data_IF_633366608840
#
_entry.id   IF_633366608840
#
_cell.length_a   1.000
_cell.length_b   1.000
_cell.length_c   1.000
_cell.angle_alpha   90.00
_cell.angle_beta   90.00
_cell.angle_gamma   90.00
#
_symmetry.space_group_name_H-M   'P 1'
#
loop_
_entity.id
_entity.type
_entity.pdbx_description
1 polymer ?
#
# COMPACT_ATOMS: atom_id res chain seq x y z
N UNK A 1 4.37 -13.47 -16.90
CA UNK A 1 4.76 -15.13 -16.60
C UNK A 1 4.33 -15.54 -15.11
N UNK A 2 5.40 -14.34 -14.01
CA UNK A 2 5.05 -14.61 -12.71
C UNK A 2 3.57 -13.56 -11.87
N UNK A 3 3.76 -12.63 -12.95
CA UNK A 3 2.18 -11.49 -12.58
C UNK A 3 1.19 -12.57 -13.08
N UNK A 4 0.80 -13.11 -14.31
CA UNK A 4 -0.22 -13.85 -14.24
C UNK A 4 -0.38 -14.70 -13.52
N UNK A 5 0.62 -15.60 -12.52
CA UNK A 5 0.50 -16.67 -11.41
C UNK A 5 0.22 -16.12 -10.63
N UNK A 6 0.32 -14.68 -10.28
CA UNK A 6 -0.25 -14.44 -8.85
C UNK A 6 -1.31 -13.58 -9.16
N UNK A 7 -1.67 -13.02 -10.33
CA UNK A 7 -3.14 -12.80 -10.37
C UNK A 7 -4.24 -13.96 -11.05
N UNK A 8 -3.99 -15.06 -11.15
CA UNK A 8 -4.73 -16.21 -11.11
C UNK A 8 -4.85 -16.97 -9.65
N UNK A 9 -3.64 -16.47 -9.05
CA UNK A 9 -3.76 -17.43 -7.97
C UNK A 9 -3.17 -16.25 -6.58
N UNK A 10 -3.85 -15.41 -6.31
CA UNK A 10 -3.80 -13.99 -5.54
C UNK A 10 -3.84 -14.04 -4.05
N UNK A 11 -4.60 -15.70 -3.90
CA UNK A 11 -4.60 -16.26 -2.61
C UNK A 11 -3.49 -16.09 -2.43
N UNK A 12 -2.63 -17.00 -2.74
CA UNK A 12 -0.86 -17.82 -2.25
C UNK A 12 -0.29 -16.68 -1.71
N UNK A 13 -0.31 -15.34 -2.10
CA UNK A 13 0.61 -14.77 -0.99
C UNK A 13 -0.24 -14.37 0.14
N UNK A 14 -1.44 -14.18 0.33
CA UNK A 14 -1.77 -13.89 1.57
C UNK A 14 -1.92 -15.62 2.39
N UNK A 15 -1.45 -16.80 2.41
CA UNK A 15 -1.04 -17.99 2.59
C UNK A 15 0.51 -17.76 2.93
N UNK A 16 1.08 -17.23 2.38
CA UNK A 16 2.65 -17.58 2.31
C UNK A 16 2.98 -16.22 3.40
N UNK A 17 2.34 -15.08 3.16
CA UNK A 17 2.45 -13.91 4.30
C UNK A 17 2.16 -14.25 5.92
N UNK A 18 0.74 -15.20 5.70
CA UNK A 18 0.13 -15.62 6.92
C UNK A 18 1.23 -16.73 7.45
N UNK A 19 2.28 -17.49 6.99
CA UNK A 19 3.26 -18.24 7.57
C UNK A 19 4.31 -18.04 7.97
N UNK A 20 4.76 -16.64 7.45
CA UNK A 20 5.34 -15.82 7.08
C UNK A 20 6.03 -15.78 8.82
N UNK A 21 7.66 -15.92 9.00
CA UNK A 21 8.03 -14.96 10.59
C UNK A 21 8.83 -13.99 10.10
N UNK A 22 9.32 -14.31 9.42
CA UNK A 22 10.28 -13.06 8.83
C UNK A 22 9.67 -11.84 8.65
N UNK A 23 10.06 -10.90 9.20
CA UNK A 23 9.78 -9.84 8.70
C UNK A 23 10.24 -9.16 7.37
N UNK A 24 11.21 -9.60 7.28
CA UNK A 24 11.77 -8.53 6.06
C UNK A 24 11.37 -9.87 4.28
N UNK A 25 10.83 -10.90 4.51
CA UNK A 25 10.10 -12.01 3.80
C UNK A 25 8.70 -11.27 3.72
N UNK A 26 8.30 -11.26 4.98
CA UNK A 26 6.39 -10.43 5.36
C UNK A 26 6.81 -9.25 4.24
N UNK A 27 7.36 -8.47 4.48
CA UNK A 27 7.57 -7.15 3.80
C UNK A 27 7.48 -6.50 2.57
N UNK A 28 8.53 -7.96 1.75
CA UNK A 28 8.53 -8.19 0.45
C UNK A 28 7.51 -9.02 -0.35
N UNK A 29 6.79 -9.87 0.31
CA UNK A 29 5.11 -10.38 0.26
C UNK A 29 4.40 -9.34 0.39
N UNK A 30 4.45 -8.17 0.89
CA UNK A 30 3.46 -7.42 0.55
C UNK A 30 3.48 -6.46 -0.48
N UNK A 31 4.79 -6.05 -0.20
CA UNK A 31 5.59 -4.81 -1.60
C UNK A 31 4.85 -5.81 -2.96
N UNK A 32 4.95 -7.38 -3.35
CA UNK A 32 4.80 -7.99 -4.32
C UNK A 32 2.73 -8.06 -4.84
N UNK A 33 2.22 -8.13 -3.75
CA UNK A 33 0.93 -8.31 -3.47
C UNK A 33 0.38 -6.41 -3.45
N UNK A 34 0.96 -5.67 -3.36
CA UNK A 34 0.95 -3.64 -3.27
C UNK A 34 1.06 -3.49 -5.26
N UNK A 35 1.85 -4.47 -5.69
CA UNK A 35 1.96 -4.47 -7.00
C UNK A 35 1.07 -5.13 -7.93
N UNK A 36 0.46 -6.16 -7.60
CA UNK A 36 0.19 -7.08 -8.44
C UNK A 36 -1.25 -7.60 -8.17
N UNK A 37 -1.87 -7.20 -6.78
CA UNK A 37 -3.20 -7.33 -6.53
C UNK A 37 -4.02 -6.09 -7.20
N UNK A 38 -5.03 -6.50 -7.95
CA UNK A 38 -6.13 -5.28 -8.38
C UNK A 38 -7.12 -4.94 -7.49
N UNK A 39 -7.43 -5.81 -5.99
CA UNK A 39 -8.28 -4.81 -5.05
C UNK A 39 -7.84 -5.14 -4.10
N UNK A 40 -8.12 -3.39 -3.72
CA UNK A 40 -7.69 -2.83 -2.70
C UNK A 40 -7.84 -3.56 -1.59
N UNK A 41 -9.12 -4.03 -1.26
CA UNK A 41 -9.43 -4.84 0.14
C UNK A 41 -8.43 -5.84 0.64
N UNK A 42 -8.30 -6.62 -0.68
CA UNK A 42 -7.08 -7.75 -0.40
C UNK A 42 -5.63 -6.98 -0.57
N UNK A 43 -4.95 -5.94 -0.69
CA UNK A 43 -4.56 -5.17 -0.35
C UNK A 43 -4.16 -4.84 1.40
N UNK A 44 -5.16 -4.38 1.29
CA UNK A 44 -5.78 -4.05 3.19
C UNK A 44 -5.85 -5.55 3.56
N UNK A 45 -5.62 -6.58 3.60
CA UNK A 45 -5.71 -7.79 4.24
C UNK A 45 -4.28 -8.15 4.64
N UNK A 46 -3.19 -7.94 3.22
CA UNK A 46 -1.75 -7.76 3.42
C UNK A 46 -1.33 -6.98 4.50
N UNK A 47 -1.81 -5.80 4.80
CA UNK A 47 -1.21 -4.91 6.00
C UNK A 47 -1.61 -5.13 7.02
N UNK A 48 -3.40 -5.68 7.37
CA UNK A 48 -3.24 -5.65 8.81
C UNK A 48 -2.86 -7.16 8.88
N UNK A 49 -2.53 -8.15 7.99
CA UNK A 49 -1.48 -9.26 7.97
C UNK A 49 0.19 -9.04 8.75
N UNK A 50 0.29 -7.75 8.48
CA UNK A 50 1.59 -7.09 8.75
C UNK A 50 2.30 -6.36 10.29
N UNK A 51 0.17 -5.82 10.34
CA UNK A 51 0.02 -5.08 11.85
C UNK A 51 0.27 -6.33 12.38
N UNK A 52 -0.67 -7.35 12.38
CA UNK A 52 -1.26 -8.36 13.26
C UNK A 52 0.42 -9.05 13.59
N UNK A 53 1.59 -9.64 12.93
CA UNK A 53 2.88 -10.08 13.48
C UNK A 53 3.62 -9.07 14.01
N UNK A 54 2.91 -7.81 14.55
CA UNK A 54 3.67 -6.38 14.51
C UNK A 54 4.99 -6.18 14.17
N UNK A 55 5.06 -6.36 12.42
CA UNK A 55 6.28 -5.90 11.74
C UNK A 55 6.01 -4.60 11.31
N UNK A 56 7.02 -3.82 10.61
CA UNK A 56 6.58 -2.84 9.77
C UNK A 56 7.13 -1.25 10.66
N UNK A 57 7.46 -1.57 12.59
CA UNK A 57 7.29 -0.42 13.26
C UNK A 57 8.93 0.07 13.07
N UNK A 58 10.18 -0.55 13.01
CA UNK A 58 11.45 0.11 12.16
C UNK A 58 11.55 0.24 10.89
N UNK A 59 10.92 -0.87 9.90
CA UNK A 59 11.27 -1.16 8.46
C UNK A 59 10.22 -0.69 7.75
N UNK A 60 9.29 0.08 7.94
CA UNK A 60 8.27 0.84 7.47
C UNK A 60 8.74 1.76 5.97
N UNK A 61 9.79 2.12 5.61
CA UNK A 61 10.46 2.72 4.51
C UNK A 61 10.60 1.65 3.80
N UNK A 62 10.64 0.48 3.66
CA UNK A 62 10.79 -0.78 3.29
C UNK A 62 9.76 -1.70 2.63
N UNK A 63 8.62 -0.58 2.90
CA UNK A 63 6.99 -0.61 2.76
C UNK A 63 6.63 0.12 1.29
N UNK A 64 6.12 -0.62 0.38
CA UNK A 64 5.16 -0.02 -1.13
C UNK A 64 3.89 -0.07 -0.24
N UNK A 65 3.23 1.05 -0.33
CA UNK A 65 2.33 1.17 -0.20
C UNK A 65 1.12 1.64 -1.47
N UNK A 66 1.82 2.00 -2.50
CA UNK A 66 1.18 1.89 -3.80
C UNK A 66 2.19 1.42 -4.41
N UNK A 67 1.42 0.95 -5.62
CA UNK A 67 2.55 0.51 -6.85
C UNK A 67 3.39 1.30 -7.59
N UNK A 68 4.20 1.11 -8.35
CA UNK A 68 5.19 1.57 -9.43
C UNK A 68 4.77 1.90 -10.25
N UNK A 69 3.85 1.49 -10.83
CA UNK A 69 3.29 2.05 -12.37
C UNK A 69 2.03 1.79 -12.35
N UNK A 70 2.13 2.20 -12.77
CA UNK A 70 0.40 3.03 -12.98
C UNK A 70 0.48 3.58 -14.39
N UNK A 71 -0.27 2.30 -15.58
CA UNK A 71 -0.14 3.08 -16.68
C UNK A 71 -1.78 3.92 -16.90
N UNK A 72 -1.69 4.92 -16.93
CA UNK A 72 -3.47 5.95 -17.32
C UNK A 72 -2.98 7.06 -18.57
N UNK A 73 -4.11 6.81 -19.30
CA UNK A 73 -4.05 7.96 -20.72
C UNK A 73 -5.74 9.03 -19.88
N UNK A 74 -5.38 10.36 -19.73
CA UNK A 74 -6.59 11.22 -19.34
C UNK A 74 -5.90 12.06 -18.02
N UNK A 75 -6.76 12.58 -17.61
CA UNK A 75 -6.61 12.94 -16.29
C UNK A 75 -6.17 12.12 -14.75
N UNK A 76 -5.08 12.55 -14.50
CA UNK A 76 -4.51 11.77 -13.27
C UNK A 76 -5.27 12.43 -12.41
N UNK A 77 -6.13 12.66 -11.71
CA UNK A 77 -6.70 13.52 -10.41
C UNK A 77 -7.89 11.67 -10.21
N UNK A 78 -8.14 11.11 -10.61
CA UNK A 78 -9.26 9.92 -10.74
C UNK A 78 -8.13 9.29 -9.78
N UNK A 79 -6.92 8.87 -10.31
CA UNK A 79 -5.65 7.81 -10.30
C UNK A 79 -5.04 8.45 -8.61
N UNK A 80 -4.75 9.70 -8.47
CA UNK A 80 -4.32 10.00 -7.26
C UNK A 80 -5.15 10.04 -6.33
N UNK A 81 -6.49 10.40 -6.42
CA UNK A 81 -7.53 10.16 -5.51
C UNK A 81 -7.70 8.41 -4.90
N UNK A 82 -7.92 7.46 -5.74
CA UNK A 82 -8.09 6.67 -5.66
C UNK A 82 -6.69 5.95 -4.90
N UNK A 83 -5.71 6.49 -5.13
CA UNK A 83 -4.36 5.84 -4.17
C UNK A 83 -4.64 6.76 -2.66
N UNK A 84 -4.94 8.06 -2.36
CA UNK A 84 -4.41 8.50 -1.29
C UNK A 84 -6.40 8.08 -0.28
N UNK A 85 -6.85 7.26 -1.00
CA UNK A 85 -7.99 6.39 -0.28
C UNK A 85 -7.59 5.39 0.53
N UNK A 86 -6.65 4.83 -0.36
CA UNK A 86 -5.94 3.62 0.36
C UNK A 86 -4.99 3.76 0.94
N UNK A 87 -4.31 4.90 0.47
CA UNK A 87 -3.12 5.32 2.06
C UNK A 87 -4.03 5.80 3.11
N UNK A 88 -5.66 6.31 3.03
CA UNK A 88 -5.86 6.94 4.05
C UNK A 88 -6.20 5.53 5.01
N UNK A 89 -6.73 4.54 4.31
CA UNK A 89 -7.79 3.43 4.54
C UNK A 89 -6.18 2.57 5.59
N UNK A 90 -5.45 2.38 4.34
CA UNK A 90 -3.49 1.92 5.42
C UNK A 90 -3.67 2.68 6.50
N UNK A 91 -3.65 3.79 6.87
CA UNK A 91 -3.18 4.74 7.98
C UNK A 91 -3.87 3.59 9.10
N UNK A 92 -5.64 3.65 8.90
CA UNK A 92 -6.02 3.55 9.87
C UNK A 92 -6.12 1.83 10.31
N UNK A 93 -5.55 1.01 9.69
CA UNK A 93 -4.93 -0.14 10.15
C UNK A 93 -3.70 -0.12 11.56
N UNK A 94 -2.67 1.19 11.31
CA UNK A 94 -1.81 1.03 12.44
C UNK A 94 -1.99 1.89 13.28
N UNK A 95 -3.24 2.51 13.14
CA UNK A 95 -3.61 4.10 14.19
C UNK A 95 -3.72 3.57 15.53
N UNK A 96 -4.34 2.26 15.75
CA UNK A 96 -4.60 2.09 17.35
C UNK A 96 -3.31 1.88 18.06
N UNK A 97 -1.84 1.50 17.49
CA UNK A 97 -0.47 0.91 18.38
C UNK A 97 0.37 2.00 18.36
N UNK A 98 0.67 2.68 19.57
CA UNK A 98 1.48 3.88 19.19
C UNK A 98 3.11 3.61 18.62
N UNK A 99 3.52 2.43 18.54
CA UNK A 99 4.90 1.84 18.40
C UNK A 99 5.11 2.14 16.70
N UNK A 100 3.54 2.07 16.36
CA UNK A 100 3.49 2.63 14.77
C UNK A 100 3.96 3.85 14.32
N UNK A 101 3.99 5.04 15.34
CA UNK A 101 3.89 6.24 15.04
C UNK A 101 4.57 6.93 14.19
N UNK A 102 5.85 6.40 13.61
CA UNK A 102 6.82 6.89 12.75
C UNK A 102 6.18 6.57 11.07
N UNK A 103 5.74 5.69 11.38
CA UNK A 103 5.09 5.01 10.16
C UNK A 103 4.02 5.84 10.21
N UNK A 104 2.84 6.11 10.76
CA UNK A 104 2.20 6.85 10.60
C UNK A 104 2.35 8.25 10.14
N UNK A 105 3.47 8.93 10.79
CA UNK A 105 3.86 10.12 10.19
C UNK A 105 4.23 9.98 8.57
N UNK A 106 4.75 9.13 8.17
CA UNK A 106 5.19 8.29 7.10
C UNK A 106 4.18 8.68 5.97
N UNK A 107 3.00 7.85 6.10
CA UNK A 107 2.38 7.91 5.76
C UNK A 107 1.07 9.08 5.50
N UNK A 108 1.15 10.01 6.53
CA UNK A 108 0.72 11.18 6.45
C UNK A 108 1.53 12.40 5.41
N UNK A 109 2.53 12.12 5.19
CA UNK A 109 3.42 12.77 4.34
C UNK A 109 3.09 12.12 2.96
N UNK A 110 3.15 10.76 2.91
CA UNK A 110 2.46 10.44 1.54
C UNK A 110 1.28 10.86 0.92
N UNK A 111 0.23 10.71 1.77
CA UNK A 111 -1.42 11.54 1.54
C UNK A 111 -1.02 13.08 1.36
N UNK A 112 -0.27 13.87 2.06
CA UNK A 112 -0.51 15.58 1.64
C UNK A 112 0.28 15.43 0.53
N UNK A 113 1.27 14.35 -0.25
CA UNK A 113 1.82 14.31 -1.53
C UNK A 113 0.65 14.33 -2.41
N UNK A 114 -0.13 13.26 -2.41
CA UNK A 114 -1.35 13.22 -3.12
C UNK A 114 -2.36 13.81 -2.97
N UNK A 115 -2.87 14.98 -2.32
CA UNK A 115 -3.30 15.74 -1.89
C UNK A 115 -2.81 17.27 -2.50
N UNK A 116 -1.20 17.77 -2.29
CA UNK A 116 -0.77 18.67 -3.52
C UNK A 116 -0.76 18.15 -4.63
N UNK A 117 -0.63 16.78 -5.50
CA UNK A 117 -0.44 16.45 -6.55
C UNK A 117 -1.80 16.87 -7.74
N UNK A 118 -2.85 16.34 -6.72
CA UNK A 118 -4.58 16.62 -7.07
C UNK A 118 -4.71 18.06 -7.45
N UNK A 119 -4.14 18.98 -6.40
CA UNK A 119 -4.72 20.47 -6.36
C UNK A 119 -3.87 21.37 -7.29
N UNK A 120 -2.72 20.31 -8.25
CA UNK A 120 -1.39 20.68 -9.12
C UNK A 120 -2.44 20.26 -10.89
N UNK A 121 -3.25 19.38 -10.26
CA UNK A 121 -3.42 18.33 -11.53
C UNK A 121 -4.66 19.32 -11.91
N UNK A 122 -5.47 19.99 -11.33
CA UNK A 122 -6.71 20.16 -11.35
C UNK A 122 -6.59 22.12 -11.81
N UNK A 123 -5.65 22.38 -11.31
CA UNK A 123 -5.12 23.74 -11.76
C UNK A 123 -4.70 23.99 -12.88
N UNK A 124 -4.29 22.46 -14.12
CA UNK A 124 -4.07 22.83 -15.17
C UNK A 124 -5.20 22.20 -16.09
N UNK A 125 -6.12 22.47 -15.46
CA UNK A 125 -7.51 21.83 -16.25
C UNK A 125 -8.20 23.34 -16.45
N UNK A 126 -7.93 24.26 -15.61
CA UNK A 126 -9.01 25.47 -15.80
C UNK A 126 -7.56 26.83 -16.17
#
# INVERSE_FOLDING_TARGET
MLDDIIKNDSQIILEILEETNNEQSAIRLVNLGVEFLENNNQKLILFNLLRAKGFGKKSFQEIHFIPYSHFFTGSHVPVLELEKELLERIKKIFETDIDYINLLLYLDKLIDGKRKAIERELEKEF
#
